data_IF_487652599782
#
_entry.id   IF_487652599782
#
_cell.length_a   1.000
_cell.length_b   1.000
_cell.length_c   1.000
_cell.angle_alpha   90.00
_cell.angle_beta   90.00
_cell.angle_gamma   90.00
#
_symmetry.space_group_name_H-M   'P 1'
#
loop_
_entity.id
_entity.type
_entity.pdbx_description
1 polymer ?
#
# COMPACT_ATOMS: atom_id res chain seq x y z
N UNK A 1 -4.44 -8.69 2.90
CA UNK A 1 -3.30 -9.57 3.23
C UNK A 1 -4.05 -10.79 2.35
N UNK A 2 -2.80 -11.49 1.94
CA UNK A 2 -3.07 -12.67 1.35
C UNK A 2 -1.78 -13.81 1.31
N UNK A 3 -1.97 -15.14 0.84
CA UNK A 3 -1.18 -16.30 0.90
C UNK A 3 -0.44 -16.13 -0.40
N UNK A 4 0.65 -17.00 -0.27
CA UNK A 4 1.33 -16.60 -1.50
C UNK A 4 0.88 -17.81 -2.50
N UNK A 5 0.38 -17.85 -3.87
CA UNK A 5 0.04 -18.34 -4.58
C UNK A 5 0.29 -18.41 -5.87
N UNK A 6 1.79 -18.99 -6.47
CA UNK A 6 2.23 -18.97 -7.81
C UNK A 6 0.71 -19.07 -8.92
N UNK A 7 0.07 -19.87 -9.14
CA UNK A 7 -1.29 -20.26 -9.62
C UNK A 7 -1.85 -18.67 -10.00
N UNK A 8 -1.85 -17.66 -8.86
CA UNK A 8 -2.22 -16.23 -9.17
C UNK A 8 -1.27 -15.59 -10.09
N UNK A 9 -0.09 -15.52 -9.83
CA UNK A 9 1.37 -14.63 -10.53
C UNK A 9 0.71 -15.41 -12.12
N UNK A 10 0.77 -16.35 -12.30
CA UNK A 10 0.86 -16.85 -13.67
C UNK A 10 -0.40 -16.37 -14.35
N UNK A 11 -1.77 -16.56 -13.76
CA UNK A 11 -3.27 -16.05 -14.17
C UNK A 11 -2.63 -14.38 -14.69
N UNK A 12 -2.21 -13.79 -13.93
CA UNK A 12 -2.28 -12.17 -14.17
C UNK A 12 -1.41 -12.37 -15.09
N UNK A 13 -0.49 -13.25 -16.02
CA UNK A 13 0.46 -12.99 -17.27
C UNK A 13 1.87 -12.64 -16.34
N UNK A 14 2.15 -12.81 -14.85
CA UNK A 14 3.56 -12.00 -14.36
C UNK A 14 4.21 -13.62 -14.29
N UNK A 15 4.68 -14.06 -14.95
CA UNK A 15 5.92 -15.29 -14.89
C UNK A 15 7.02 -15.01 -14.77
N UNK A 16 7.57 -15.26 -13.24
CA UNK A 16 8.72 -15.00 -12.61
C UNK A 16 9.49 -16.90 -11.89
N UNK A 17 9.51 -17.71 -12.94
CA UNK A 17 10.09 -19.05 -12.69
C UNK A 17 11.14 -18.93 -11.71
N UNK A 18 12.20 -18.36 -12.31
CA UNK A 18 13.74 -18.27 -11.37
C UNK A 18 13.31 -17.51 -10.20
N UNK A 19 12.89 -16.60 -9.80
CA UNK A 19 12.77 -15.88 -8.46
C UNK A 19 12.46 -16.89 -8.23
N UNK A 20 11.01 -17.44 -8.45
CA UNK A 20 10.86 -18.66 -7.04
C UNK A 20 11.34 -19.82 -6.80
N UNK A 21 12.01 -20.34 -8.06
CA UNK A 21 12.95 -21.10 -7.97
C UNK A 21 14.12 -20.84 -6.99
N UNK A 22 14.62 -20.01 -7.25
CA UNK A 22 16.28 -19.13 -6.48
C UNK A 22 15.28 -19.32 -4.60
N UNK A 23 14.05 -18.91 -4.68
CA UNK A 23 13.39 -18.34 -2.87
C UNK A 23 13.32 -19.89 -2.29
N UNK A 24 13.29 -20.57 -3.25
CA UNK A 24 13.12 -22.28 -2.81
C UNK A 24 14.76 -22.81 -2.68
N UNK A 25 15.26 -22.69 -3.37
CA UNK A 25 17.09 -22.53 -2.52
C UNK A 25 17.08 -22.17 -1.31
N UNK A 26 17.07 -21.36 -0.90
CA UNK A 26 16.86 -20.72 0.56
C UNK A 26 15.56 -21.09 1.43
N UNK A 27 14.85 -21.96 1.16
CA UNK A 27 13.46 -22.54 1.84
C UNK A 27 12.46 -22.04 1.87
N UNK A 28 12.58 -21.12 1.01
CA UNK A 28 11.44 -19.79 1.51
C UNK A 28 10.47 -20.16 0.12
N UNK A 29 9.48 -21.23 0.48
CA UNK A 29 8.66 -21.88 -0.75
C UNK A 29 7.28 -21.26 -0.63
N UNK A 30 6.75 -20.91 1.07
CA UNK A 30 5.01 -20.66 1.17
C UNK A 30 4.85 -19.28 2.10
N UNK A 31 4.52 -18.56 1.99
CA UNK A 31 4.45 -17.38 2.98
C UNK A 31 2.76 -16.95 3.14
N UNK A 32 2.82 -15.83 3.77
CA UNK A 32 1.35 -15.03 3.70
C UNK A 32 1.82 -13.71 3.97
N UNK A 33 1.35 -12.25 3.03
CA UNK A 33 1.40 -11.27 3.28
C UNK A 33 0.47 -10.34 3.64
N UNK A 34 0.86 -9.41 4.73
CA UNK A 34 -0.14 -8.66 5.00
C UNK A 34 0.61 -7.10 4.10
N UNK A 35 -0.59 -6.28 4.00
CA UNK A 35 -0.21 -4.81 3.38
C UNK A 35 -1.00 -3.89 3.68
N UNK A 36 -0.22 -2.97 3.90
CA UNK A 36 -0.71 -1.33 4.23
C UNK A 36 -0.01 -0.20 3.42
N UNK A 37 -1.13 0.38 3.11
CA UNK A 37 -1.12 1.58 2.45
C UNK A 37 -1.12 2.87 3.17
N UNK A 38 -0.08 3.52 3.37
CA UNK A 38 -0.38 4.64 4.09
C UNK A 38 -0.59 6.51 3.66
N UNK A 39 -1.06 7.03 4.60
CA UNK A 39 -1.25 8.56 3.27
C UNK A 39 -0.15 9.25 2.64
N UNK A 40 1.00 9.11 2.49
CA UNK A 40 2.45 8.94 1.84
C UNK A 40 2.17 8.49 0.29
N UNK A 41 1.15 7.25 0.21
CA UNK A 41 1.68 6.28 -1.47
C UNK A 41 2.75 5.24 -0.70
N UNK A 42 3.50 5.35 0.73
CA UNK A 42 3.82 4.29 0.72
C UNK A 42 3.15 3.19 0.66
N UNK A 43 3.62 1.96 0.07
CA UNK A 43 3.21 0.57 0.16
C UNK A 43 3.92 -0.33 1.08
N UNK A 44 3.78 -0.89 2.47
CA UNK A 44 4.51 -1.47 3.51
C UNK A 44 4.12 -3.18 3.08
N UNK A 45 4.68 -3.84 3.46
CA UNK A 45 4.25 -5.44 3.12
C UNK A 45 5.24 -5.72 4.77
N UNK A 46 4.22 -6.78 5.55
CA UNK A 46 4.79 -7.89 6.54
C UNK A 46 4.56 -9.20 5.90
N UNK A 47 5.75 -9.93 5.62
CA UNK A 47 5.50 -11.24 5.26
C UNK A 47 6.10 -12.21 5.90
N UNK A 48 5.30 -13.28 6.17
CA UNK A 48 5.27 -14.62 7.12
C UNK A 48 6.11 -15.51 5.97
N UNK A 49 7.11 -16.28 5.91
CA UNK A 49 7.59 -17.21 5.52
C UNK A 49 7.88 -18.21 6.15
N UNK A 50 7.17 -19.57 5.72
CA UNK A 50 7.48 -21.31 6.47
C UNK A 50 7.04 -22.14 5.52
N UNK A 51 7.06 -23.36 5.63
CA UNK A 51 7.82 -24.30 5.01
C UNK A 51 6.33 -25.05 4.96
N UNK A 52 6.20 -26.15 3.56
CA UNK A 52 5.18 -26.74 3.06
C UNK A 52 4.47 -27.57 4.05
N UNK A 53 4.74 -27.96 5.00
CA UNK A 53 4.26 -29.06 6.14
C UNK A 53 3.45 -28.09 6.83
N UNK A 54 4.01 -27.09 7.67
CA UNK A 54 2.79 -25.90 8.29
C UNK A 54 2.01 -25.55 7.68
N UNK A 55 1.74 -25.15 6.12
CA UNK A 55 1.23 -24.22 5.47
C UNK A 55 -0.56 -24.03 5.74
N UNK A 56 -0.78 -25.20 6.48
CA UNK A 56 -2.45 -25.01 6.55
C UNK A 56 -2.71 -24.23 8.13
N UNK A 57 -1.76 -25.01 8.86
CA UNK A 57 -1.60 -24.49 10.05
C UNK A 57 -1.35 -22.79 10.25
N UNK A 58 -0.16 -22.63 9.70
CA UNK A 58 0.15 -21.16 9.67
C UNK A 58 -1.11 -20.03 9.20
N UNK A 59 -1.14 -20.38 8.14
CA UNK A 59 -2.30 -19.86 7.29
C UNK A 59 -3.74 -19.76 8.10
N UNK A 60 -4.10 -20.72 8.78
CA UNK A 60 -5.38 -20.99 9.96
C UNK A 60 -4.69 -19.46 11.06
N UNK A 61 -3.35 -19.96 11.67
CA UNK A 61 -3.31 -19.04 12.64
C UNK A 61 -3.22 -17.66 12.27
N UNK A 62 -2.49 -17.42 11.24
CA UNK A 62 -2.70 -16.12 11.22
C UNK A 62 -3.81 -15.07 10.28
N UNK A 63 -4.27 -15.88 10.02
CA UNK A 63 -5.80 -15.44 9.64
C UNK A 63 -7.04 -15.58 10.66
N UNK A 64 -6.22 -16.08 11.52
CA UNK A 64 -7.30 -16.01 12.95
C UNK A 64 -7.19 -14.54 13.85
N UNK A 65 -5.33 -14.53 13.92
CA UNK A 65 -5.09 -13.54 14.63
C UNK A 65 -4.74 -12.10 13.43
N UNK A 66 -5.23 -12.11 12.12
CA UNK A 66 -5.56 -11.28 11.11
C UNK A 66 -5.43 -9.90 11.50
N UNK A 67 -6.88 -9.61 12.63
CA UNK A 67 -6.82 -8.05 13.07
C UNK A 67 -5.75 -7.28 13.70
N UNK A 68 -5.26 -8.32 14.73
CA UNK A 68 -4.00 -7.80 16.10
C UNK A 68 -2.84 -7.92 14.88
N UNK A 69 -2.64 -8.49 13.96
CA UNK A 69 -1.47 -8.32 12.80
C UNK A 69 -1.32 -7.28 12.27
N UNK A 70 -2.72 -7.26 11.58
CA UNK A 70 -2.71 -5.76 10.63
C UNK A 70 -2.71 -4.54 11.75
N UNK A 71 -2.99 -4.39 13.13
CA UNK A 71 -2.82 -3.29 13.87
C UNK A 71 -1.12 -3.42 14.45
N UNK A 72 -0.77 -4.28 14.30
CA UNK A 72 1.02 -4.27 14.66
C UNK A 72 1.37 -3.50 13.66
N UNK A 73 1.43 -4.32 12.39
CA UNK A 73 2.27 -3.83 11.37
C UNK A 73 1.57 -1.90 11.45
N UNK A 74 0.63 -1.42 11.44
CA UNK A 74 0.56 -0.22 11.57
C UNK A 74 0.67 0.34 12.22
N UNK A 75 1.48 0.10 13.70
CA UNK A 75 1.92 0.08 15.05
C UNK A 75 3.51 0.47 14.51
N UNK A 76 4.06 -0.62 14.40
CA UNK A 76 5.59 -0.50 13.55
C UNK A 76 5.65 0.72 12.58
N UNK A 77 5.08 0.50 11.45
CA UNK A 77 4.83 1.73 10.37
C UNK A 77 5.15 2.69 10.98
N UNK A 78 4.17 3.22 11.94
CA UNK A 78 4.16 4.87 12.40
C UNK A 78 5.39 4.92 13.32
N UNK A 79 5.63 4.21 14.02
CA UNK A 79 7.19 3.57 15.04
C UNK A 79 8.22 4.05 13.92
N UNK A 80 8.24 3.73 12.80
CA UNK A 80 9.26 3.75 11.86
C UNK A 80 9.47 5.29 11.02
N UNK A 81 8.49 5.69 10.94
CA UNK A 81 7.74 6.68 10.27
C UNK A 81 8.17 7.97 11.67
N UNK A 82 8.21 8.00 12.60
CA UNK A 82 8.17 9.04 13.76
C UNK A 82 9.74 8.99 13.85
N UNK A 83 10.70 7.64 13.62
CA UNK A 83 11.80 7.74 13.78
C UNK A 83 12.61 8.16 12.93
N UNK A 84 12.59 7.98 11.48
CA UNK A 84 13.13 7.76 10.25
C UNK A 84 13.40 9.54 9.84
N UNK A 85 14.52 10.20 9.66
CA UNK A 85 15.02 11.24 9.00
C UNK A 85 13.83 10.83 7.58
N UNK A 86 13.82 9.98 7.00
CA UNK A 86 13.00 9.96 5.51
C UNK A 86 11.99 10.61 5.61
N UNK A 87 11.25 10.04 7.01
CA UNK A 87 9.96 10.68 7.15
C UNK A 87 9.74 12.39 6.78
N UNK A 88 11.06 13.04 7.60
CA UNK A 88 10.96 14.30 7.49
C UNK A 88 11.09 15.12 5.91
N UNK A 89 12.24 13.83 5.17
CA UNK A 89 12.64 14.10 3.90
C UNK A 89 11.12 14.35 2.48
N UNK A 90 10.65 13.22 3.07
CA UNK A 90 9.47 12.58 2.12
C UNK A 90 8.52 13.43 2.44
N UNK A 91 8.43 14.36 3.55
CA UNK A 91 7.39 14.96 3.77
C UNK A 91 7.37 16.13 3.41
N UNK A 92 8.62 16.62 4.03
CA UNK A 92 9.12 18.34 2.72
C UNK A 92 9.33 17.86 1.30
N UNK A 93 9.33 16.70 0.46
CA UNK A 93 9.47 16.56 -0.76
C UNK A 93 7.82 16.32 -1.04
N UNK A 94 6.97 16.03 -0.02
CA UNK A 94 5.68 16.44 -0.44
C UNK A 94 4.86 17.69 -0.20
N UNK A 95 5.56 18.79 0.57
CA UNK A 95 5.50 19.85 0.46
C UNK A 95 5.76 20.36 -0.47
N UNK A 96 7.18 20.49 -0.76
CA UNK A 96 7.75 20.73 -2.25
C UNK A 96 7.05 19.96 -3.45
N UNK A 97 6.15 19.08 -3.32
CA UNK A 97 5.05 18.45 -4.34
C UNK A 97 3.46 19.13 -4.13
N UNK A 98 3.44 19.56 -2.80
CA UNK A 98 1.95 20.44 -3.45
C UNK A 98 2.10 21.45 -4.51
N UNK A 99 1.89 21.23 -5.04
CA UNK A 99 1.74 22.43 -6.56
C UNK A 99 0.76 22.97 -6.74
N UNK A 100 -0.21 22.60 -6.05
CA UNK A 100 -1.23 23.46 -6.52
C UNK A 100 -1.66 24.44 -4.96
N UNK A 101 -2.15 25.10 -5.10
CA UNK A 101 -2.30 26.85 -4.41
C UNK A 101 -3.80 26.05 -3.75
N UNK A 102 -4.27 26.36 -2.71
CA UNK A 102 -5.81 26.52 -2.22
C UNK A 102 -6.56 26.22 -3.10
N UNK A 103 -6.78 27.30 -3.85
CA UNK A 103 -7.86 27.82 -4.93
C UNK A 103 -7.37 26.61 -6.40
N UNK A 104 -6.36 26.30 -6.46
CA UNK A 104 -5.70 24.98 -7.18
C UNK A 104 -6.70 24.13 -6.84
N UNK A 105 -6.67 23.42 -5.74
CA UNK A 105 -6.79 22.22 -5.26
C UNK A 105 -8.63 22.26 -5.60
N UNK A 106 -9.59 23.13 -4.65
CA UNK A 106 -11.19 23.77 -5.02
C UNK A 106 -11.13 23.66 -6.48
N UNK A 107 -10.78 24.05 -7.46
CA UNK A 107 -11.31 23.54 -8.68
C UNK A 107 -10.96 22.46 -9.09
N UNK A 108 -9.89 21.58 -8.83
CA UNK A 108 -9.97 19.99 -8.81
C UNK A 108 -11.12 19.20 -8.11
N UNK A 109 -10.69 20.20 -6.52
CA UNK A 109 -11.88 19.14 -6.11
C UNK A 109 -12.84 18.66 -6.81
N UNK A 110 -13.58 20.58 -7.43
CA UNK A 110 -15.02 19.94 -8.03
C UNK A 110 -14.99 19.35 -9.42
N UNK A 111 -13.86 19.54 -10.33
CA UNK A 111 -13.54 19.18 -11.10
C UNK A 111 -13.60 17.48 -11.32
N UNK A 112 -13.46 16.81 -10.21
CA UNK A 112 -13.16 15.63 -9.71
C UNK A 112 -14.90 14.76 -9.52
N UNK A 113 -15.41 15.63 -8.60
CA UNK A 113 -16.82 15.47 -8.26
C UNK A 113 -17.82 15.56 -9.86
N UNK A 114 -17.35 15.91 -11.02
CA UNK A 114 -18.27 16.08 -12.27
C UNK A 114 -18.44 17.58 -12.58
N UNK A 115 -18.11 18.14 -11.93
CA UNK A 115 -18.72 19.91 -12.56
C UNK A 115 -17.99 20.50 -13.35
N UNK A 116 -18.55 20.83 -14.43
CA UNK A 116 -18.37 21.54 -15.38
C UNK A 116 -17.79 23.46 -15.05
N UNK A 117 -16.48 23.57 -16.08
CA UNK A 117 -16.35 24.81 -15.71
C UNK A 117 -17.30 26.06 -15.18
N UNK A 118 -18.24 26.15 -15.71
CA UNK A 118 -19.32 27.11 -15.20
C UNK A 118 -19.94 27.05 -14.34
N UNK A 119 -20.29 25.66 -13.86
CA UNK A 119 -20.45 25.42 -12.60
C UNK A 119 -19.91 25.71 -11.86
N UNK A 120 -18.64 25.16 -11.79
CA UNK A 120 -17.50 25.43 -10.66
C UNK A 120 -17.16 27.10 -10.36
N UNK A 121 -17.89 27.65 -11.69
CA UNK A 121 -17.32 29.73 -11.31
C UNK A 121 -18.01 29.82 -10.92
N UNK A 122 -19.40 29.29 -10.78
CA UNK A 122 -20.74 29.93 -10.32
C UNK A 122 -20.84 29.54 -8.24
N UNK A 123 -20.24 28.06 -8.15
CA UNK A 123 -19.72 27.74 -6.71
C UNK A 123 -18.90 28.84 -6.05
N UNK A 124 -17.91 28.67 -7.01
CA UNK A 124 -16.45 29.02 -6.13
C UNK A 124 -16.90 30.66 -6.37
N UNK A 125 -17.56 31.75 -7.19
CA UNK A 125 -17.81 32.89 -7.01
C UNK A 125 -17.01 33.63 -8.20
N UNK A 126 -16.23 32.92 -8.64
CA UNK A 126 -15.08 33.37 -10.17
C UNK A 126 -16.30 33.66 -11.79
N UNK A 127 -15.03 34.11 -12.34
CA UNK A 127 -15.29 34.08 -13.94
C UNK A 127 -14.85 33.26 -14.52
N UNK A 128 -15.87 32.43 -15.49
CA UNK A 128 -15.60 31.34 -16.48
C UNK A 128 -13.92 31.80 -17.43
#
# INVERSE_FOLDING_TARGET
>A
PFAWDEQIMADAGLHFPELFEQAREFGVTHGYTFVLHDYNDNLVTLSFAFNLEQRAEAIQALTDRKGDISVLLASIHESYLALSPLSAKNAAALERNARFTDRENEILYWASVGKTYQETAMILGIKT
#
